data_IF_309803263577
#
_entry.id   IF_309803263577
#
_cell.length_a   1.000
_cell.length_b   1.000
_cell.length_c   1.000
_cell.angle_alpha   90.00
_cell.angle_beta   90.00
_cell.angle_gamma   90.00
#
_symmetry.space_group_name_H-M   'P 1'
#
loop_
_entity.id
_entity.type
_entity.pdbx_description
1 polymer ?
#
# COMPACT_ATOMS: atom_id res chain seq x y z
N UNK A 1 -9.79 4.40 -18.88
CA UNK A 1 -9.93 4.82 -17.55
C UNK A 1 -8.65 3.69 -16.69
N UNK A 2 -7.50 5.12 -16.22
CA UNK A 2 -7.06 4.46 -15.36
C UNK A 2 -7.17 3.81 -13.80
N UNK A 3 -6.49 2.67 -13.71
CA UNK A 3 -7.04 1.94 -12.74
C UNK A 3 -6.55 3.04 -11.20
N UNK A 4 -7.44 2.73 -9.98
CA UNK A 4 -7.19 3.62 -9.06
C UNK A 4 -5.81 3.98 -8.40
N UNK A 5 -5.32 2.66 -8.47
CA UNK A 5 -3.43 3.07 -7.85
C UNK A 5 -2.81 3.42 -8.89
N UNK A 6 -3.13 3.53 -10.13
CA UNK A 6 -2.14 4.57 -11.11
C UNK A 6 -2.67 5.89 -11.04
N UNK A 7 -3.87 6.36 -10.28
CA UNK A 7 -4.47 7.84 -10.24
C UNK A 7 -4.09 8.04 -8.34
N UNK A 8 -3.48 6.97 -7.88
CA UNK A 8 -2.60 7.54 -6.64
C UNK A 8 -1.26 7.54 -6.28
N UNK A 9 -0.86 7.06 -7.63
CA UNK A 9 0.87 7.19 -7.92
C UNK A 9 1.41 8.56 -8.30
N UNK A 10 -0.05 8.97 -9.18
CA UNK A 10 0.16 10.12 -9.77
C UNK A 10 0.14 11.21 -8.85
N UNK A 11 -1.20 11.20 -8.08
CA UNK A 11 -1.42 12.51 -7.02
C UNK A 11 0.14 11.85 -5.77
N UNK A 12 0.85 11.14 -6.12
CA UNK A 12 2.31 11.16 -4.82
C UNK A 12 3.32 12.26 -5.64
N UNK A 13 3.09 12.59 -7.06
CA UNK A 13 3.95 13.29 -7.30
C UNK A 13 3.60 14.57 -7.65
N UNK A 14 2.34 15.04 -7.31
CA UNK A 14 1.88 16.38 -7.45
C UNK A 14 2.78 17.03 -6.43
N UNK A 15 2.91 18.48 -6.87
CA UNK A 15 3.31 19.47 -5.15
C UNK A 15 2.47 19.66 -4.18
N UNK A 16 1.16 19.58 -4.38
CA UNK A 16 0.17 19.59 -3.17
C UNK A 16 0.59 18.19 -2.34
N UNK A 17 0.76 17.24 -2.78
CA UNK A 17 1.23 16.14 -2.04
C UNK A 17 1.91 16.15 -0.66
N UNK A 18 0.91 16.31 0.77
CA UNK A 18 1.48 16.16 1.95
C UNK A 18 1.98 14.98 2.56
N UNK A 19 3.62 14.90 2.82
CA UNK A 19 3.75 13.58 3.30
C UNK A 19 3.50 13.56 5.06
N UNK A 20 3.15 12.06 5.14
CA UNK A 20 2.75 12.17 6.52
C UNK A 20 1.13 12.51 6.89
N UNK A 21 0.38 13.29 5.66
CA UNK A 21 -1.08 13.15 5.70
C UNK A 21 -1.53 11.61 5.68
N UNK A 22 -0.91 11.08 5.06
CA UNK A 22 -1.82 9.21 5.11
C UNK A 22 -0.54 8.69 4.97
N UNK A 23 -0.49 6.95 5.74
CA UNK A 23 -0.01 6.01 5.42
C UNK A 23 -0.60 5.54 4.51
N UNK A 24 0.61 4.80 3.70
CA UNK A 24 0.57 3.23 3.13
C UNK A 24 0.71 2.09 3.85
N UNK A 25 -0.22 1.29 4.03
CA UNK A 25 0.37 -0.14 3.99
C UNK A 25 -0.10 -1.24 3.42
N UNK A 26 1.27 -1.80 3.17
CA UNK A 26 1.25 -2.84 1.94
C UNK A 26 0.10 -4.45 2.79
N UNK A 27 -0.61 -4.71 2.67
CA UNK A 27 -1.44 -5.56 2.90
C UNK A 27 -1.25 -7.42 2.31
N UNK A 28 -0.72 -8.31 3.06
CA UNK A 28 -1.01 -9.76 2.92
C UNK A 28 -1.35 -10.90 3.42
N UNK A 29 -1.14 -12.00 2.77
CA UNK A 29 -1.66 -13.41 3.79
C UNK A 29 -0.45 -14.06 3.76
N UNK A 30 -0.02 -15.00 5.48
CA UNK A 30 0.46 -15.81 5.63
C UNK A 30 -0.45 -17.21 5.84
N UNK A 31 -0.63 -17.82 5.14
CA UNK A 31 -1.49 -18.48 5.31
C UNK A 31 -2.96 -18.23 4.69
N UNK A 32 -3.60 -18.38 5.71
CA UNK A 32 -4.93 -17.35 5.79
C UNK A 32 -4.96 -16.47 6.84
N UNK A 33 -3.66 -15.92 7.57
CA UNK A 33 -3.83 -14.75 8.36
C UNK A 33 -3.40 -13.40 7.64
N UNK A 34 -3.82 -12.56 7.59
CA UNK A 34 -3.89 -11.56 7.04
C UNK A 34 -2.93 -10.07 7.60
N UNK A 35 -1.53 -9.94 7.47
CA UNK A 35 -0.79 -9.08 8.16
C UNK A 35 -0.58 -7.87 7.44
N UNK A 36 0.22 -6.91 7.70
CA UNK A 36 0.78 -5.59 6.95
C UNK A 36 2.50 -5.88 6.83
N UNK A 37 2.82 -6.14 5.96
CA UNK A 37 3.84 -6.65 5.11
C UNK A 37 4.79 -4.95 4.46
N UNK A 38 4.43 -4.12 4.86
CA UNK A 38 5.23 -3.04 4.26
C UNK A 38 4.34 -1.53 4.74
N UNK A 39 4.89 -0.47 4.97
CA UNK A 39 4.39 1.09 5.35
C UNK A 39 5.35 1.67 5.03
N UNK A 40 4.42 2.90 4.03
CA UNK A 40 5.29 3.92 3.63
C UNK A 40 4.58 5.20 3.41
N UNK A 41 5.01 6.64 3.52
CA UNK A 41 4.02 7.53 3.29
C UNK A 41 3.85 7.87 1.53
N UNK A 42 4.76 6.75 0.60
CA UNK A 42 4.18 6.67 -0.74
C UNK A 42 3.78 5.76 -1.25
N UNK A 43 2.64 5.49 -1.56
CA UNK A 43 2.11 4.44 -2.43
C UNK A 43 3.10 3.48 -3.42
N UNK A 44 3.79 3.85 -4.05
CA UNK A 44 5.18 3.24 -5.16
C UNK A 44 6.04 2.48 -4.05
N UNK A 45 6.24 3.44 -3.31
CA UNK A 45 7.30 2.42 -2.42
C UNK A 45 7.54 1.48 -1.70
N UNK A 46 5.69 2.13 -0.97
CA UNK A 46 4.98 1.01 -0.56
C UNK A 46 4.78 -0.63 -1.51
N UNK A 47 4.63 -0.45 -2.45
CA UNK A 47 4.39 -1.44 -3.10
C UNK A 47 5.47 -2.12 -3.41
N UNK A 48 6.58 -1.25 -3.98
CA UNK A 48 7.57 -1.77 -4.07
C UNK A 48 8.43 -2.56 -2.84
N UNK A 49 8.30 -1.94 -1.75
CA UNK A 49 8.83 -2.94 -0.53
C UNK A 49 7.50 -4.15 -0.13
N UNK A 50 6.95 -4.11 -0.48
CA UNK A 50 5.51 -5.61 -0.50
C UNK A 50 5.83 -6.39 -1.22
N UNK A 51 6.37 -6.32 -2.72
CA UNK A 51 6.62 -6.91 -3.52
C UNK A 51 8.04 -7.63 -3.28
N UNK A 52 9.37 -7.00 -2.96
CA UNK A 52 10.27 -7.51 -2.14
C UNK A 52 10.12 -8.12 -1.45
N UNK A 53 9.21 -8.35 -0.66
CA UNK A 53 9.01 -9.19 0.79
C UNK A 53 8.07 -10.57 -0.12
N UNK A 54 7.30 -10.39 -0.75
CA UNK A 54 6.77 -11.53 -1.14
C UNK A 54 7.48 -12.10 -2.69
N UNK A 55 8.37 -11.97 -2.61
CA UNK A 55 9.74 -12.28 -3.78
C UNK A 55 10.59 -13.17 -2.77
N UNK A 56 10.49 -12.83 -1.75
CA UNK A 56 11.95 -13.41 -0.16
C UNK A 56 11.13 -14.43 0.23
N UNK A 57 10.11 -14.40 0.57
CA UNK A 57 8.94 -15.92 1.15
C UNK A 57 8.12 -15.90 0.21
N UNK A 58 7.59 -16.99 -0.13
CA UNK A 58 6.70 -17.29 -0.96
C UNK A 58 5.32 -18.09 0.28
N UNK A 59 6.00 -18.22 1.11
CA UNK A 59 4.52 -17.91 2.47
C UNK A 59 3.66 -16.51 1.99
N UNK A 60 4.13 -15.51 1.86
CA UNK A 60 3.53 -14.34 1.60
C UNK A 60 3.17 -13.75 0.21
N UNK A 61 1.60 -13.86 0.24
CA UNK A 61 0.61 -13.59 -0.75
C UNK A 61 1.15 -12.13 -0.80
N UNK A 62 0.87 -10.81 -1.46
CA UNK A 62 0.81 -9.44 -1.43
C UNK A 62 -0.62 -9.67 -1.80
N UNK A 63 -1.49 -8.87 -1.55
CA UNK A 63 -2.99 -8.40 -2.01
C UNK A 63 -3.32 -7.25 -2.36
N UNK A 64 -3.24 -6.32 -1.47
CA UNK A 64 -3.51 -4.93 -1.20
C UNK A 64 -3.07 -3.71 -0.54
N UNK A 65 -3.21 -2.82 -1.24
CA UNK A 65 -2.90 -1.22 -0.12
C UNK A 65 -3.80 -0.84 0.66
N UNK A 66 -3.25 -0.35 1.26
CA UNK A 66 -4.29 0.73 2.30
C UNK A 66 -4.04 1.70 2.64
N UNK A 67 -4.72 2.99 2.59
CA UNK A 67 -4.61 4.09 2.63
C UNK A 67 -4.89 4.81 4.19
N UNK A 68 -4.38 5.07 4.32
CA UNK A 68 -4.88 4.83 6.10
C UNK A 68 -4.43 6.46 6.75
N UNK A 69 -5.00 7.54 6.67
CA UNK A 69 -5.41 8.59 7.37
C UNK A 69 -4.09 8.55 9.01
N UNK A 70 -3.09 9.16 9.19
CA UNK A 70 -2.29 9.44 10.29
C UNK A 70 -3.23 9.91 11.74
N UNK A 71 -3.42 8.89 12.32
CA UNK A 71 -4.35 8.63 13.70
C UNK A 71 -5.35 7.91 13.73
N UNK A 72 -5.70 7.92 12.81
CA UNK A 72 -6.80 6.80 12.06
C UNK A 72 -6.86 5.20 12.52
N UNK A 73 -7.59 4.41 13.18
CA UNK A 73 -7.51 3.22 12.86
C UNK A 73 -7.70 2.18 11.94
N UNK A 74 -8.26 2.69 10.76
CA UNK A 74 -9.08 2.01 9.58
C UNK A 74 -8.70 2.43 8.41
N UNK A 75 -8.63 2.22 6.91
CA UNK A 75 -8.36 3.04 5.84
C UNK A 75 -9.66 3.23 5.35
N UNK A 76 -8.97 4.49 5.14
CA UNK A 76 -9.91 5.42 4.49
C UNK A 76 -10.24 4.99 2.93
N UNK A 77 -9.17 4.24 2.12
CA UNK A 77 -9.23 3.51 0.80
C UNK A 77 -8.27 2.64 0.64
N UNK A 78 -8.84 1.87 -0.27
CA UNK A 78 -7.69 0.41 -0.79
C UNK A 78 -7.66 0.16 -2.11
N UNK A 79 -6.63 -0.14 -2.13
CA UNK A 79 -5.98 -0.60 -3.24
C UNK A 79 -5.87 -1.78 -3.73
N UNK A 80 -6.55 -2.82 -4.66
CA UNK A 80 -6.10 -3.77 -4.97
C UNK A 80 -4.52 -4.30 -6.06
N UNK A 81 -4.22 -5.04 -6.20
CA UNK A 81 -3.20 -5.08 -7.04
C UNK A 81 -3.00 -6.47 -8.04
N UNK A 82 -2.97 -6.05 -8.95
CA UNK A 82 -2.81 -6.41 -10.19
C UNK A 82 -1.62 -7.73 -10.34
#
# INVERSE_FOLDING_TARGET
>A
MYSRIQQEKELSLNDDFRLGEYIYMGMGLVGEHRVCISVAYKIEYCIKKAKQFAEADPNVKFTHVNKVKVGELEACEKFEIE
#
